data_IF_024144626916
#
_entry.id   IF_024144626916
#
_cell.length_a   1.000
_cell.length_b   1.000
_cell.length_c   1.000
_cell.angle_alpha   90.00
_cell.angle_beta   90.00
_cell.angle_gamma   90.00
#
_symmetry.space_group_name_H-M   'P 1'
#
loop_
_entity.id
_entity.type
_entity.pdbx_description
1 polymer ?
#
# COMPACT_ATOMS: atom_id res chain seq x y z
N UNK A 1 -69.94 9.36 -35.38
CA UNK A 1 -69.28 10.46 -34.10
C UNK A 1 -68.21 9.16 -33.80
N UNK A 2 -67.24 8.23 -34.49
CA UNK A 2 -66.01 9.91 -34.02
C UNK A 2 -65.37 9.22 -32.75
N UNK A 3 -64.37 8.89 -32.41
CA UNK A 3 -62.85 9.20 -31.96
C UNK A 3 -62.58 7.38 -31.10
N UNK A 4 -61.36 7.55 -31.20
CA UNK A 4 -59.43 6.89 -30.83
C UNK A 4 -59.36 6.15 -30.15
N UNK A 5 -58.59 4.74 -29.84
CA UNK A 5 -57.69 4.50 -29.39
C UNK A 5 -57.01 4.67 -28.24
N UNK A 6 -56.70 3.41 -27.53
CA UNK A 6 -55.60 2.95 -26.97
C UNK A 6 -55.74 1.49 -26.23
N UNK A 7 -54.29 1.42 -27.11
CA UNK A 7 -52.92 0.45 -26.66
C UNK A 7 -52.51 0.81 -24.97
N UNK A 8 -52.38 -0.54 -24.75
CA UNK A 8 -51.40 0.11 -23.27
C UNK A 8 -50.88 -1.68 -22.91
N UNK A 9 -49.51 -1.75 -23.47
CA UNK A 9 -48.74 -2.49 -23.59
C UNK A 9 -48.36 -2.32 -21.58
N UNK A 10 -47.82 -3.17 -20.53
CA UNK A 10 -47.66 -3.55 -19.53
C UNK A 10 -46.16 -4.39 -19.86
N UNK A 11 -44.75 -3.36 -20.24
CA UNK A 11 -43.90 -4.07 -20.53
C UNK A 11 -43.66 -4.64 -19.20
N UNK A 12 -42.96 -5.97 -19.71
CA UNK A 12 -42.06 -6.53 -19.08
C UNK A 12 -40.55 -5.72 -18.84
N UNK A 13 -40.70 -5.07 -17.48
CA UNK A 13 -39.11 -4.45 -17.78
C UNK A 13 -37.96 -5.36 -16.74
N UNK A 14 -37.67 -6.29 -17.72
CA UNK A 14 -36.22 -6.71 -17.68
C UNK A 14 -35.13 -5.57 -17.46
N UNK A 15 -34.97 -5.72 -16.01
CA UNK A 15 -33.80 -5.29 -15.87
C UNK A 15 -32.43 -5.91 -16.46
N UNK A 16 -31.97 -5.35 -17.80
CA UNK A 16 -30.83 -5.71 -18.29
C UNK A 16 -29.64 -6.14 -17.51
N UNK A 17 -29.58 -6.61 -16.40
CA UNK A 17 -28.07 -7.05 -15.95
C UNK A 17 -27.61 -8.31 -16.79
N UNK A 18 -27.69 -7.83 -18.22
CA UNK A 18 -26.75 -9.03 -18.78
C UNK A 18 -25.76 -8.56 -19.17
N UNK A 19 -24.47 -8.18 -18.72
CA UNK A 19 -23.38 -8.17 -19.12
C UNK A 19 -22.61 -7.54 -17.99
N UNK A 20 -21.82 -7.90 -17.01
CA UNK A 20 -20.48 -7.73 -16.23
C UNK A 20 -19.89 -8.62 -17.29
N UNK A 21 -18.74 -7.53 -18.38
CA UNK A 21 -18.20 -7.98 -19.52
C UNK A 21 -17.22 -9.09 -18.52
N UNK A 22 -17.04 -9.95 -19.43
CA UNK A 22 -16.16 -11.35 -19.29
C UNK A 22 -14.61 -10.82 -18.68
N UNK A 23 -14.36 -9.67 -19.12
CA UNK A 23 -12.71 -8.94 -18.75
C UNK A 23 -12.74 -8.49 -17.43
N UNK A 24 -14.08 -7.64 -17.20
CA UNK A 24 -14.02 -6.49 -15.93
C UNK A 24 -13.72 -7.87 -15.03
N UNK A 25 -14.53 -8.83 -14.83
CA UNK A 25 -14.69 -9.40 -13.75
C UNK A 25 -13.36 -10.77 -13.30
N UNK A 26 -12.39 -11.07 -14.31
CA UNK A 26 -11.16 -11.38 -13.86
C UNK A 26 -10.25 -10.14 -12.98
N UNK A 27 -10.27 -9.60 -14.08
CA UNK A 27 -9.17 -8.25 -13.39
C UNK A 27 -9.68 -7.43 -12.29
N UNK A 28 -10.65 -8.22 -11.20
CA UNK A 28 -11.03 -7.28 -9.92
C UNK A 28 -10.02 -6.84 -8.96
N UNK A 29 -9.38 -8.15 -8.56
CA UNK A 29 -8.40 -7.71 -7.87
C UNK A 29 -7.47 -6.87 -8.34
N UNK A 30 -6.89 -5.86 -7.68
CA UNK A 30 -5.79 -5.57 -8.20
C UNK A 30 -4.59 -5.46 -7.33
N UNK A 31 -3.68 -6.33 -7.82
CA UNK A 31 -2.18 -6.20 -6.76
C UNK A 31 -1.34 -5.33 -6.60
N UNK A 32 -0.67 -5.31 -5.38
CA UNK A 32 0.33 -4.17 -4.95
C UNK A 32 1.20 -3.82 -6.06
N UNK A 33 1.74 -2.75 -6.38
CA UNK A 33 2.47 -2.62 -7.73
C UNK A 33 2.05 -3.17 -8.53
N UNK A 34 1.31 -3.11 -9.55
CA UNK A 34 0.51 -3.62 -10.43
C UNK A 34 1.37 -3.02 -11.50
N UNK A 35 1.48 -1.74 -11.46
CA UNK A 35 2.35 -1.08 -12.49
C UNK A 35 3.57 -0.70 -12.36
N UNK A 36 4.36 -1.47 -11.90
CA UNK A 36 5.80 -0.76 -11.38
C UNK A 36 6.49 -2.23 -11.75
N UNK A 37 7.84 -1.73 -12.02
CA UNK A 37 8.91 -2.77 -12.60
C UNK A 37 9.46 -3.62 -11.53
N UNK A 38 8.71 -3.77 -10.65
CA UNK A 38 9.22 -4.34 -8.78
C UNK A 38 9.33 -6.03 -9.24
N UNK A 39 10.27 -6.58 -8.99
CA UNK A 39 10.63 -8.11 -9.15
C UNK A 39 9.69 -9.05 -8.13
N UNK A 40 9.05 -10.17 -8.80
CA UNK A 40 8.18 -11.15 -7.87
C UNK A 40 8.34 -11.13 -6.21
N UNK A 41 9.89 -11.03 -6.80
CA UNK A 41 10.35 -11.33 -4.93
C UNK A 41 10.12 -9.92 -3.98
N UNK A 42 10.39 -8.67 -4.59
CA UNK A 42 10.28 -7.68 -4.02
C UNK A 42 8.66 -7.24 -3.83
N UNK A 43 7.89 -7.57 -4.95
CA UNK A 43 6.52 -7.76 -4.61
C UNK A 43 6.15 -8.72 -3.29
N UNK A 44 6.39 -10.26 -3.29
CA UNK A 44 6.00 -10.80 -2.33
C UNK A 44 6.74 -10.61 -0.69
N UNK A 45 7.71 -9.81 -0.78
CA UNK A 45 8.49 -8.90 0.47
C UNK A 45 6.73 -8.12 0.82
N UNK A 46 6.56 -7.02 0.08
CA UNK A 46 5.99 -6.35 0.33
C UNK A 46 4.81 -6.99 0.94
N UNK A 47 3.70 -8.11 0.15
CA UNK A 47 2.70 -8.93 0.37
C UNK A 47 3.02 -9.11 1.81
N UNK A 48 4.43 -9.96 2.28
CA UNK A 48 4.55 -9.98 3.68
C UNK A 48 4.58 -9.12 4.53
N UNK A 49 5.24 -7.98 4.01
CA UNK A 49 4.97 -6.92 5.11
C UNK A 49 3.56 -6.56 5.71
N UNK A 50 2.60 -6.56 4.51
CA UNK A 50 1.06 -6.39 4.87
C UNK A 50 0.61 -7.67 5.63
N UNK A 51 0.62 -8.28 5.39
CA UNK A 51 0.57 -9.59 6.11
C UNK A 51 0.82 -9.59 7.79
N UNK A 52 2.14 -9.42 7.85
CA UNK A 52 3.33 -9.17 8.97
C UNK A 52 2.40 -8.01 9.88
N UNK A 53 2.30 -7.01 9.13
CA UNK A 53 1.72 -5.59 10.18
C UNK A 53 0.43 -6.08 10.23
N UNK A 54 -0.83 -6.51 9.31
CA UNK A 54 -2.25 -6.63 9.74
C UNK A 54 -2.53 -7.55 10.90
N UNK A 55 -1.31 -8.66 10.66
CA UNK A 55 -1.18 -9.70 11.60
C UNK A 55 -1.35 -9.10 13.29
N UNK A 56 -0.54 -7.94 13.44
CA UNK A 56 -0.35 -7.61 14.89
C UNK A 56 -1.77 -7.13 15.86
N UNK A 57 -2.89 -6.40 14.99
CA UNK A 57 -4.16 -6.19 14.86
C UNK A 57 -5.16 -7.72 15.03
N UNK A 58 -4.68 -8.81 14.58
CA UNK A 58 -5.43 -9.81 14.39
C UNK A 58 -6.60 -9.64 13.38
N UNK A 59 -6.11 -9.53 12.13
CA UNK A 59 -7.00 -9.70 10.50
C UNK A 59 -5.99 -9.81 9.99
N UNK A 60 -6.75 -10.11 8.66
CA UNK A 60 -5.44 -10.16 7.39
C UNK A 60 -6.35 -9.20 6.83
N UNK A 61 -5.24 -8.42 5.79
CA UNK A 61 -6.00 -7.41 4.78
C UNK A 61 -5.30 -7.56 3.42
N UNK A 62 -6.59 -7.20 2.67
CA UNK A 62 -6.92 -8.52 1.34
C UNK A 62 -7.82 -8.24 1.16
N UNK A 63 -8.22 -8.33 -0.11
CA UNK A 63 -9.54 -8.70 -1.09
C UNK A 63 -9.76 -10.45 -0.17
N UNK A 64 -11.14 -10.48 -0.39
CA UNK A 64 -11.93 -12.08 -0.54
C UNK A 64 -11.46 -12.87 -1.03
N UNK A 65 -10.86 -14.14 -0.63
CA UNK A 65 -10.58 -14.80 -1.17
C UNK A 65 -11.80 -15.65 -2.41
N UNK A 66 -13.24 -15.24 -2.10
CA UNK A 66 -14.15 -15.67 -3.13
C UNK A 66 -13.80 -15.02 -4.17
N UNK A 67 -13.30 -13.57 -4.51
CA UNK A 67 -13.23 -12.49 -5.79
C UNK A 67 -11.78 -12.59 -6.38
N UNK A 68 -11.26 -13.71 -5.49
CA UNK A 68 -9.94 -14.32 -5.90
C UNK A 68 -10.32 -15.44 -7.01
N UNK A 69 -10.62 -16.03 -6.43
CA UNK A 69 -11.00 -17.53 -6.64
C UNK A 69 -12.14 -17.47 -7.65
N UNK A 70 -13.18 -17.11 -7.69
CA UNK A 70 -14.03 -16.60 -8.93
C UNK A 70 -14.85 -15.55 -8.64
N UNK A 71 -14.36 -14.67 -8.72
CA UNK A 71 -14.67 -12.94 -9.02
C UNK A 71 -16.39 -13.43 -9.38
N UNK A 72 -16.64 -13.93 -10.81
CA UNK A 72 -17.95 -14.30 -11.80
C UNK A 72 -18.44 -14.59 -10.85
N UNK A 73 -18.52 -16.00 -10.48
CA UNK A 73 -19.84 -16.08 -9.31
C UNK A 73 -19.94 -15.73 -8.23
N UNK A 74 -19.17 -15.13 -7.29
CA UNK A 74 -19.22 -14.17 -6.28
C UNK A 74 -20.15 -13.23 -6.76
N UNK A 75 -19.52 -12.13 -7.77
CA UNK A 75 -20.31 -10.90 -8.53
C UNK A 75 -21.64 -11.25 -8.81
N UNK A 76 -22.09 -12.72 -9.19
CA UNK A 76 -23.53 -13.19 -10.11
C UNK A 76 -24.07 -13.51 -8.40
N UNK A 77 -23.84 -14.31 -7.47
CA UNK A 77 -24.44 -14.64 -6.14
C UNK A 77 -24.92 -13.18 -5.49
N UNK A 78 -24.19 -12.22 -5.57
CA UNK A 78 -24.65 -10.93 -4.87
C UNK A 78 -25.38 -10.24 -5.94
N UNK A 79 -25.53 -10.45 -7.29
CA UNK A 79 -26.58 -10.26 -8.07
C UNK A 79 -27.87 -10.56 -7.70
N UNK A 80 -28.14 -11.75 -7.32
CA UNK A 80 -28.91 -12.55 -7.34
C UNK A 80 -29.65 -12.08 -5.75
N UNK A 81 -29.35 -11.61 -5.10
CA UNK A 81 -29.30 -11.67 -3.68
C UNK A 81 -29.23 -13.04 -2.82
N UNK A 82 -28.35 -14.03 -3.21
CA UNK A 82 -27.67 -14.95 -2.43
C UNK A 82 -27.90 -14.47 -1.02
N UNK A 83 -27.95 -15.66 -0.08
CA UNK A 83 -27.06 -15.17 1.57
C UNK A 83 -25.78 -15.80 1.67
N UNK A 84 -24.87 -14.42 1.26
CA UNK A 84 -23.60 -14.68 1.86
C UNK A 84 -22.67 -13.86 2.83
N UNK A 85 -22.02 -14.50 3.77
CA UNK A 85 -21.11 -13.54 4.90
C UNK A 85 -20.43 -12.27 3.89
N UNK A 86 -20.68 -10.72 4.42
CA UNK A 86 -20.09 -10.24 3.54
C UNK A 86 -18.68 -9.92 3.42
N UNK A 87 -18.08 -9.68 1.86
CA UNK A 87 -17.55 -9.52 1.40
C UNK A 87 -16.26 -8.59 1.88
N UNK A 88 -14.62 -9.33 2.43
CA UNK A 88 -13.66 -8.22 2.26
C UNK A 88 -13.72 -7.59 1.33
N UNK A 89 -12.94 -6.29 0.98
CA UNK A 89 -12.87 -5.41 0.06
C UNK A 89 -11.90 -4.38 0.11
N UNK A 90 -10.48 -4.80 -0.18
CA UNK A 90 -9.98 -3.57 -0.39
C UNK A 90 -9.99 -2.13 -1.38
N UNK A 91 -9.65 -1.04 -0.45
CA UNK A 91 -10.43 0.12 -0.91
C UNK A 91 -9.80 0.65 -2.59
N UNK A 92 -8.78 0.13 -2.76
CA UNK A 92 -7.80 -0.13 -4.32
C UNK A 92 -8.85 -1.01 -5.23
N UNK A 93 -9.45 -2.11 -4.57
CA UNK A 93 -10.25 -3.23 -5.41
C UNK A 93 -12.00 -2.38 -5.33
N UNK A 94 -12.40 -1.91 -5.10
CA UNK A 94 -13.44 -0.74 -4.76
C UNK A 94 -13.60 0.42 -5.78
N UNK A 95 -12.20 0.85 -5.59
CA UNK A 95 -12.49 2.68 -6.67
C UNK A 95 -11.98 2.09 -7.20
N UNK A 96 -11.44 0.79 -7.97
CA UNK A 96 -10.72 0.42 -9.46
C UNK A 96 -12.20 -0.01 -10.37
N UNK A 97 -13.11 -0.64 -9.64
CA UNK A 97 -14.00 -1.59 -10.39
C UNK A 97 -14.81 -0.31 -10.73
N UNK A 98 -15.58 -0.59 -12.05
CA UNK A 98 -16.50 -0.20 -12.28
C UNK A 98 -17.77 0.27 -11.89
N UNK A 99 -18.40 1.26 -11.86
CA UNK A 99 -19.74 1.63 -11.11
C UNK A 99 -20.88 0.82 -11.32
N UNK A 100 -21.30 -0.09 -11.75
CA UNK A 100 -21.88 -1.37 -11.85
C UNK A 100 -21.13 -2.60 -10.73
N UNK A 101 -19.92 -2.36 -10.94
CA UNK A 101 -19.52 -3.64 -9.77
C UNK A 101 -19.40 -2.93 -8.44
N UNK A 102 -18.76 -1.21 -8.29
CA UNK A 102 -18.61 -0.53 -7.07
C UNK A 102 -20.49 -0.98 -6.17
N UNK A 103 -20.80 -0.48 -7.02
CA UNK A 103 -22.94 -0.63 -6.44
C UNK A 103 -23.10 -2.42 -6.39
N UNK A 104 -22.66 -3.50 -6.75
CA UNK A 104 -23.11 -4.86 -6.28
C UNK A 104 -22.30 -4.68 -5.08
N UNK A 105 -21.35 -4.92 -5.48
CA UNK A 105 -20.45 -4.91 -3.96
C UNK A 105 -20.55 -4.03 -2.66
N UNK A 106 -20.96 -2.65 -2.76
CA UNK A 106 -21.79 -1.93 -1.80
C UNK A 106 -22.99 -2.81 -0.75
N UNK A 107 -23.61 -3.29 -1.69
CA UNK A 107 -24.81 -4.00 -0.96
C UNK A 107 -24.47 -4.80 -0.17
N UNK A 108 -23.33 -5.40 0.14
CA UNK A 108 -22.80 -6.78 1.42
C UNK A 108 -21.43 -7.05 1.42
N UNK A 109 -20.81 -5.73 1.20
CA UNK A 109 -19.27 -5.76 1.68
C UNK A 109 -18.46 -4.83 2.68
N UNK A 110 -17.32 -5.48 3.60
CA UNK A 110 -16.39 -4.50 4.23
C UNK A 110 -15.14 -4.05 3.46
N UNK A 111 -14.85 -2.82 3.96
CA UNK A 111 -13.76 -2.49 3.22
C UNK A 111 -13.02 -2.78 4.13
N UNK A 112 -11.77 -3.28 3.79
CA UNK A 112 -10.34 -3.62 4.07
C UNK A 112 -9.78 -2.87 5.05
N UNK A 113 -8.73 -2.87 6.38
CA UNK A 113 -8.49 -2.18 7.18
C UNK A 113 -7.20 -2.92 7.77
N UNK A 114 -5.75 -2.47 7.71
CA UNK A 114 -4.87 -2.54 8.06
C UNK A 114 -5.34 -2.93 9.85
N UNK A 115 -5.82 -2.21 10.10
CA UNK A 115 -5.80 -2.22 11.63
C UNK A 115 -6.98 -2.79 12.85
N UNK A 116 -7.86 -3.10 11.46
CA UNK A 116 -8.76 -4.38 11.84
C UNK A 116 -10.32 -2.97 11.99
N UNK A 117 -10.02 -2.11 11.69
CA UNK A 117 -11.11 -0.94 11.99
C UNK A 117 -12.33 -1.35 11.18
N UNK A 118 -13.44 -1.52 11.40
CA UNK A 118 -14.72 -1.61 10.85
C UNK A 118 -14.54 -0.54 9.94
N UNK A 119 -14.72 -1.03 8.75
CA UNK A 119 -15.42 0.53 7.53
C UNK A 119 -16.27 -0.34 6.50
N UNK A 120 -17.41 0.56 6.44
CA UNK A 120 -18.90 -0.16 6.13
C UNK A 120 -19.05 1.12 4.62
N UNK A 121 -19.44 0.95 3.51
CA UNK A 121 -19.53 1.57 2.84
C UNK A 121 -21.77 2.01 2.42
N UNK A 122 -22.17 2.98 2.82
CA UNK A 122 -23.25 3.09 2.80
C UNK A 122 -23.79 4.77 1.95
N UNK A 123 -24.42 4.45 1.44
CA UNK A 123 -25.37 5.78 0.48
C UNK A 123 -24.40 7.06 -0.29
N UNK A 124 -23.38 6.06 -0.52
CA UNK A 124 -21.94 7.08 -1.05
C UNK A 124 -20.71 7.33 -0.48
N UNK A 125 -20.82 6.79 1.04
CA UNK A 125 -19.98 7.36 1.87
C UNK A 125 -19.35 6.19 2.38
N UNK A 126 -18.25 6.42 3.03
CA UNK A 126 -17.33 5.76 3.69
C UNK A 126 -17.60 5.89 5.07
N UNK A 127 -18.17 4.79 6.37
CA UNK A 127 -18.43 4.98 7.27
C UNK A 127 -17.13 4.40 8.12
N UNK A 128 -16.65 5.28 9.11
CA UNK A 128 -15.25 4.61 9.46
C UNK A 128 -13.94 5.09 8.90
N UNK A 129 -12.67 4.98 9.03
CA UNK A 129 -11.74 5.74 8.60
C UNK A 129 -10.31 4.54 7.95
N UNK A 130 -10.61 3.82 7.14
CA UNK A 130 -9.68 2.56 7.04
C UNK A 130 -8.57 3.08 6.68
N UNK A 131 -7.81 2.36 7.57
CA UNK A 131 -6.12 2.36 7.19
C UNK A 131 -5.31 1.78 6.10
N UNK A 132 -4.77 1.95 5.40
CA UNK A 132 -4.48 1.37 4.02
C UNK A 132 -3.00 1.10 4.08
N UNK A 133 -2.31 0.06 3.74
CA UNK A 133 -0.75 0.16 3.38
C UNK A 133 -0.83 1.38 2.40
N UNK A 134 0.72 2.31 2.86
CA UNK A 134 1.08 3.29 2.31
C UNK A 134 1.08 3.27 0.46
N UNK A 135 1.71 2.09 0.27
CA UNK A 135 1.50 1.97 -1.32
C UNK A 135 0.01 2.35 -1.86
N UNK A 136 -1.00 1.54 -1.80
CA UNK A 136 -2.52 1.38 -1.64
C UNK A 136 -3.03 3.00 -1.53
N UNK A 137 -2.80 3.74 -0.93
CA UNK A 137 -2.77 5.33 0.17
C UNK A 137 -2.39 6.25 -1.52
N UNK A 138 -1.24 5.66 -1.44
CA UNK A 138 -0.12 6.77 -2.52
C UNK A 138 -1.14 6.43 -3.90
N UNK A 139 -1.32 5.52 -4.56
CA UNK A 139 -1.67 5.28 -5.78
C UNK A 139 -3.03 5.67 -5.89
N UNK A 140 -4.16 5.75 -4.95
CA UNK A 140 -5.68 6.43 -5.01
C UNK A 140 -5.18 7.58 -5.01
N UNK A 141 -4.54 8.19 -3.92
CA UNK A 141 -4.07 9.56 -4.11
C UNK A 141 -3.74 10.42 -4.90
N UNK A 142 -2.72 9.44 -6.01
CA UNK A 142 -2.38 9.55 -7.14
C UNK A 142 -3.04 10.12 -8.42
N UNK A 143 -4.12 8.84 -8.25
CA UNK A 143 -5.38 8.31 -8.93
C UNK A 143 -6.22 9.97 -8.91
N UNK A 144 -6.57 10.10 -7.78
CA UNK A 144 -7.44 11.25 -7.73
C UNK A 144 -6.90 12.65 -7.73
N UNK A 145 -5.70 13.15 -8.00
CA UNK A 145 -4.91 14.34 -8.48
C UNK A 145 -4.41 14.44 -9.42
N UNK A 146 -4.53 12.87 -10.35
CA UNK A 146 -4.47 13.50 -11.97
C UNK A 146 -5.97 13.69 -12.42
N UNK A 147 -7.28 13.60 -11.95
CA UNK A 147 -8.52 13.90 -12.09
C UNK A 147 -8.69 15.37 -11.48
N UNK A 148 -8.29 15.46 -10.58
CA UNK A 148 -8.61 16.94 -9.83
C UNK A 148 -6.94 17.37 -9.10
N UNK A 149 -6.48 18.17 -10.09
CA UNK A 149 -5.12 18.42 -9.33
C UNK A 149 -4.79 19.51 -8.58
N UNK A 150 -6.06 19.42 -7.30
CA UNK A 150 -6.17 20.12 -6.14
C UNK A 150 -5.89 19.55 -5.09
N UNK A 151 -5.39 19.47 -4.18
CA UNK A 151 -4.88 18.37 -2.44
C UNK A 151 -6.33 18.73 -1.61
N UNK A 152 -7.32 20.38 -1.87
CA UNK A 152 -8.41 20.86 -1.46
C UNK A 152 -9.58 20.26 -1.47
N UNK A 153 -9.18 19.28 -3.01
CA UNK A 153 -10.70 18.82 -3.57
C UNK A 153 -11.07 17.66 -3.29
N UNK A 154 -9.98 16.99 -2.70
CA UNK A 154 -9.71 15.09 -2.05
C UNK A 154 -9.68 15.69 -0.46
N UNK A 155 -10.23 16.62 0.15
CA UNK A 155 -9.72 16.93 1.68
C UNK A 155 -10.47 15.82 1.76
N UNK A 156 -12.01 15.06 1.85
CA UNK A 156 -12.80 13.83 2.26
C UNK A 156 -11.73 12.96 1.99
N UNK A 157 -11.08 12.26 1.24
CA UNK A 157 -10.52 11.31 1.16
C UNK A 157 -9.38 11.13 2.29
N UNK A 158 -8.75 12.13 2.46
CA UNK A 158 -7.55 12.69 3.56
C UNK A 158 -8.01 12.72 4.49
N UNK A 159 -8.95 12.84 4.97
CA UNK A 159 -9.33 12.81 6.72
C UNK A 159 -10.44 11.39 6.89
N UNK A 160 -11.02 10.79 5.67
CA UNK A 160 -11.40 9.75 5.56
C UNK A 160 -10.49 8.34 5.55
N UNK A 161 -9.42 8.88 5.08
CA UNK A 161 -8.72 7.37 5.04
C UNK A 161 -7.04 8.11 5.80
N UNK A 162 -6.36 6.52 5.72
CA UNK A 162 -5.04 6.91 6.77
C UNK A 162 -4.00 5.75 6.07
N UNK A 163 -2.86 6.39 6.20
CA UNK A 163 -1.56 5.49 5.86
C UNK A 163 -1.61 4.53 7.06
N UNK A 164 -1.11 3.37 7.07
CA UNK A 164 -0.78 2.30 7.87
C UNK A 164 0.83 2.71 8.51
N UNK A 165 1.14 2.83 9.55
CA UNK A 165 2.71 2.35 10.01
C UNK A 165 3.23 1.68 9.41
N UNK A 166 4.60 2.35 8.80
CA UNK A 166 5.88 1.28 8.27
C UNK A 166 6.83 1.38 8.70
N UNK A 167 7.71 0.05 9.37
CA UNK A 167 9.49 0.05 10.20
C UNK A 167 10.07 0.94 8.98
N UNK A 168 10.72 2.02 9.61
CA UNK A 168 11.75 2.70 8.75
C UNK A 168 12.46 1.89 7.70
N UNK A 169 12.84 0.44 7.82
CA UNK A 169 13.95 -0.18 7.00
C UNK A 169 12.81 -1.24 5.70
N UNK A 170 11.72 -0.99 5.94
CA UNK A 170 10.84 -1.51 5.35
C UNK A 170 10.51 -0.28 4.03
N UNK A 171 10.31 0.99 4.66
CA UNK A 171 10.38 2.01 4.27
C UNK A 171 11.91 2.53 3.69
N UNK A 172 12.64 2.38 4.07
CA UNK A 172 14.00 2.39 2.93
C UNK A 172 14.37 1.28 1.79
N UNK A 173 13.67 0.45 2.18
CA UNK A 173 14.13 -0.94 1.24
C UNK A 173 13.00 -0.22 0.03
N UNK A 174 11.78 0.11 -0.11
CA UNK A 174 10.89 0.31 -0.83
C UNK A 174 11.01 2.02 -1.49
N UNK A 175 11.12 2.69 -0.54
CA UNK A 175 10.90 4.12 -0.97
C UNK A 175 12.03 5.18 -0.48
N UNK A 176 13.08 5.04 -0.52
CA UNK A 176 14.14 5.51 -0.30
C UNK A 176 14.95 5.35 -1.92
N UNK A 177 14.61 6.55 -3.02
CA UNK A 177 15.09 5.94 -4.25
C UNK A 177 15.50 6.96 -4.81
N UNK A 178 16.91 7.11 -5.21
CA UNK A 178 17.24 8.21 -6.20
C UNK A 178 16.13 8.94 -7.49
N UNK A 179 16.18 10.31 -7.85
CA UNK A 179 15.57 10.49 -9.10
C UNK A 179 15.13 10.05 -10.15
N UNK A 180 16.31 9.16 -10.86
CA UNK A 180 16.34 8.35 -11.89
C UNK A 180 15.48 6.90 -11.83
N UNK A 181 15.11 6.71 -9.90
CA UNK A 181 14.37 4.93 -10.16
C UNK A 181 13.01 5.48 -9.52
N UNK A 182 12.64 6.37 -9.64
CA UNK A 182 11.31 6.34 -9.23
C UNK A 182 10.22 5.38 -9.99
N UNK A 183 10.95 5.85 -11.31
CA UNK A 183 10.01 4.94 -12.41
C UNK A 183 9.99 3.12 -11.90
N UNK A 184 10.91 2.36 -11.68
CA UNK A 184 10.62 1.10 -10.47
C UNK A 184 9.34 1.09 -9.88
N UNK A 185 8.78 2.04 -9.19
CA UNK A 185 7.76 1.95 -8.36
C UNK A 185 6.36 2.63 -9.58
N UNK A 186 6.64 2.63 -10.54
CA UNK A 186 5.62 3.20 -11.99
C UNK A 186 5.39 4.28 -11.50
N UNK A 187 6.27 5.12 -10.92
CA UNK A 187 6.13 6.44 -10.62
C UNK A 187 7.19 7.65 -11.26
N UNK A 188 6.48 9.05 -11.29
CA UNK A 188 7.35 10.06 -11.59
C UNK A 188 7.81 10.94 -10.57
N UNK A 189 9.46 11.26 -10.33
CA UNK A 189 9.96 11.70 -9.39
C UNK A 189 9.39 13.74 -9.30
N UNK A 190 9.07 13.99 -10.43
CA UNK A 190 8.31 15.62 -10.67
C UNK A 190 6.92 15.34 -10.30
N UNK A 191 6.32 13.91 -10.32
CA UNK A 191 4.65 14.18 -9.64
C UNK A 191 4.75 14.22 -8.13
N UNK A 192 5.80 13.22 -7.90
CA UNK A 192 6.04 12.47 -5.97
C UNK A 192 6.14 13.52 -5.53
N UNK A 193 7.48 14.62 -5.94
CA UNK A 193 7.93 16.26 -5.12
C UNK A 193 6.71 16.96 -5.40
N UNK A 194 5.80 16.83 -6.19
CA UNK A 194 4.50 18.01 -6.43
C UNK A 194 3.96 17.85 -5.19
N UNK A 195 3.71 16.35 -5.53
CA UNK A 195 2.19 16.03 -4.15
C UNK A 195 3.29 16.48 -2.86
N UNK A 196 4.42 15.72 -2.47
CA UNK A 196 4.89 16.06 -1.33
C UNK A 196 4.67 17.45 -0.83
N UNK A 197 5.14 18.63 -1.97
CA UNK A 197 4.96 19.70 -1.71
C UNK A 197 3.38 20.51 -1.26
N UNK A 198 2.45 19.95 -2.09
CA UNK A 198 1.15 20.08 -1.52
C UNK A 198 0.67 19.95 0.17
N UNK A 199 1.47 19.15 0.90
CA UNK A 199 1.24 18.78 1.90
C UNK A 199 2.24 19.15 2.75
N UNK A 200 3.57 19.96 2.64
CA UNK A 200 4.74 20.63 3.25
C UNK A 200 4.46 22.07 3.02
N UNK A 201 4.08 22.41 2.12
CA UNK A 201 3.55 23.80 1.51
C UNK A 201 5.02 24.62 1.00
N UNK A 202 5.09 25.68 0.55
CA UNK A 202 6.29 26.47 0.20
C UNK A 202 7.47 26.55 1.31
N UNK A 203 7.51 25.85 2.14
CA UNK A 203 8.25 26.76 3.43
C UNK A 203 9.53 25.28 3.67
N UNK A 204 8.62 23.58 3.23
CA UNK A 204 9.03 22.50 3.15
C UNK A 204 10.58 22.28 1.89
N UNK A 205 11.07 21.31 2.91
CA UNK A 205 12.59 21.01 1.52
C UNK A 205 12.28 19.87 1.36
N UNK A 206 11.78 20.15 0.09
CA UNK A 206 11.30 18.61 -1.14
C UNK A 206 12.26 18.34 -1.91
N UNK A 207 13.12 17.31 -1.47
CA UNK A 207 14.28 16.66 -2.00
C UNK A 207 13.86 14.86 -2.76
N UNK A 208 14.43 14.69 -3.89
CA UNK A 208 14.34 13.55 -4.78
C UNK A 208 13.79 11.93 -3.72
N UNK A 209 15.18 12.75 -2.67
CA UNK A 209 14.98 11.59 -1.87
C UNK A 209 14.22 11.19 -0.37
N UNK A 210 13.40 12.17 0.02
CA UNK A 210 12.72 12.28 0.98
C UNK A 210 11.39 12.77 0.63
N UNK A 211 10.78 12.58 -0.53
CA UNK A 211 9.38 12.86 -1.26
C UNK A 211 8.34 11.84 -0.47
N UNK A 212 8.83 10.43 -1.00
CA UNK A 212 7.78 9.55 -0.26
C UNK A 212 7.95 9.99 1.07
N UNK A 213 8.65 10.76 2.03
CA UNK A 213 8.72 10.46 3.23
C UNK A 213 7.38 11.43 3.66
N UNK A 214 8.28 12.46 3.20
CA UNK A 214 7.11 14.19 3.61
C UNK A 214 5.33 13.74 2.92
N UNK A 215 5.64 12.50 1.78
CA UNK A 215 3.94 12.62 1.99
C UNK A 215 3.50 11.75 2.64
N UNK A 216 3.97 10.45 3.59
CA UNK A 216 3.38 9.60 4.00
C UNK A 216 3.30 10.36 5.87
N UNK A 217 4.21 11.04 5.88
CA UNK A 217 4.98 11.33 7.82
C UNK A 217 3.35 12.61 7.56
N UNK A 218 2.62 13.01 5.93
CA UNK A 218 1.18 13.72 6.71
C UNK A 218 0.19 13.07 6.43
N UNK A 219 0.08 11.69 6.13
CA UNK A 219 -0.89 11.00 6.19
C UNK A 219 -0.80 9.45 7.11
N UNK A 220 -0.17 9.09 7.43
CA UNK A 220 -0.15 7.98 8.31
C UNK A 220 -1.01 8.19 9.77
N UNK A 221 -1.19 7.15 10.40
CA UNK A 221 -2.52 7.21 11.22
C UNK A 221 -2.04 7.60 12.87
N UNK A 222 -0.99 6.70 13.20
CA UNK A 222 -0.02 7.10 14.38
C UNK A 222 1.28 6.59 14.63
N UNK A 223 2.29 6.92 15.34
CA UNK A 223 3.73 7.13 15.33
C UNK A 223 4.87 6.39 14.61
N UNK A 224 5.67 6.29 14.15
CA UNK A 224 6.64 5.60 13.18
C UNK A 224 6.71 4.05 13.76
N UNK A 225 6.28 3.79 14.78
CA UNK A 225 6.41 2.38 15.88
C UNK A 225 5.71 1.93 16.13
N UNK A 226 6.15 0.35 15.94
CA UNK A 226 5.94 -1.03 16.17
C UNK A 226 4.02 -0.72 17.80
N UNK A 227 3.54 -0.87 17.59
CA UNK A 227 3.00 -1.33 18.77
C UNK A 227 2.94 -2.52 19.37
N UNK A 228 3.14 -3.09 20.66
CA UNK A 228 3.46 -3.80 21.22
C UNK A 228 5.00 -4.87 21.16
N UNK A 229 5.54 -4.19 20.63
CA UNK A 229 7.37 -4.66 20.76
C UNK A 229 8.00 -4.40 21.85
N UNK A 230 7.46 -5.19 23.05
CA UNK A 230 8.60 -4.88 24.69
C UNK A 230 9.28 -5.58 24.27
N UNK A 231 9.63 -6.13 23.44
CA UNK A 231 11.92 -6.78 23.67
C UNK A 231 12.52 -5.89 22.45
N UNK A 232 13.38 -5.93 22.82
CA UNK A 232 14.79 -5.17 21.84
C UNK A 232 15.08 -6.57 21.51
N UNK A 233 14.59 -7.19 20.83
CA UNK A 233 14.67 -8.82 20.15
C UNK A 233 14.52 -8.23 18.35
N UNK A 234 15.38 -8.03 17.70
CA UNK A 234 15.05 -7.62 16.00
C UNK A 234 16.02 -6.57 15.48
N UNK A 235 17.28 -6.31 16.45
CA UNK A 235 17.75 -4.92 16.15
C UNK A 235 18.93 -4.88 14.61
N UNK A 236 19.56 -6.68 14.92
CA UNK A 236 20.65 -6.52 13.90
C UNK A 236 19.46 -6.84 12.25
N UNK A 237 18.55 -7.57 12.05
CA UNK A 237 18.35 -7.86 10.76
C UNK A 237 17.68 -6.90 9.91
N UNK A 238 18.67 -6.77 8.77
CA UNK A 238 18.03 -5.58 7.61
C UNK A 238 17.87 -6.41 6.67
N UNK A 239 16.98 -5.76 5.70
CA UNK A 239 16.59 -6.06 4.47
C UNK A 239 17.58 -6.32 3.73
N UNK A 240 17.11 -7.95 2.86
CA UNK A 240 18.22 -8.29 1.91
C UNK A 240 17.72 -7.60 0.36
N UNK A 241 19.71 -7.05 -0.31
CA UNK A 241 19.95 -6.57 -0.99
C UNK A 241 18.73 -6.84 -2.13
N UNK A 242 18.37 -8.05 -2.26
CA UNK A 242 17.37 -8.81 -3.36
C UNK A 242 15.97 -7.64 -3.40
N UNK A 243 15.47 -7.45 -1.45
CA UNK A 243 14.51 -6.54 -1.81
C UNK A 243 14.25 -5.14 -1.83
N UNK A 244 15.37 -4.55 -1.59
CA UNK A 244 15.90 -3.11 -2.26
C UNK A 244 15.48 -2.47 -3.21
N UNK A 245 14.98 -1.71 -3.37
CA UNK A 245 13.83 -1.55 -4.81
C UNK A 245 15.18 -0.22 -5.72
N UNK A 246 15.49 0.29 -5.29
CA UNK A 246 17.39 0.88 -5.31
C UNK A 246 17.96 0.26 -4.89
N UNK A 247 18.99 -0.36 -5.53
CA UNK A 247 20.03 -0.87 -4.94
C UNK A 247 21.09 -0.14 -5.04
N UNK A 248 21.30 1.31 -6.15
CA UNK A 248 22.50 1.80 -6.13
C UNK A 248 22.27 2.83 -5.22
N UNK A 249 21.07 3.25 -4.45
CA UNK A 249 21.40 4.05 -3.02
C UNK A 249 23.03 4.20 -2.64
N UNK A 250 23.39 5.46 -2.16
CA UNK A 250 24.41 5.63 -1.69
C UNK A 250 24.41 5.06 0.15
N UNK A 251 25.01 5.03 0.70
CA UNK A 251 24.90 4.57 2.36
C UNK A 251 24.54 5.79 2.92
N UNK A 252 25.25 7.04 2.46
CA UNK A 252 25.28 7.72 2.89
C UNK A 252 23.68 8.89 2.67
N UNK A 253 22.75 8.38 1.61
CA UNK A 253 21.60 8.88 2.06
C UNK A 253 20.63 8.20 2.56
N UNK A 254 20.96 6.78 2.58
CA UNK A 254 20.55 6.10 4.08
C UNK A 254 20.58 6.11 5.33
N UNK A 255 22.02 6.81 5.71
CA UNK A 255 22.27 7.10 7.44
C UNK A 255 21.65 8.97 7.40
N UNK A 256 21.38 9.52 6.33
CA UNK A 256 21.21 10.93 6.40
C UNK A 256 19.15 10.69 6.17
N UNK A 257 18.49 9.83 5.98
CA UNK A 257 17.08 9.38 5.94
C UNK A 257 16.69 9.42 7.72
N UNK A 258 17.71 8.10 8.01
CA UNK A 258 17.36 7.99 9.63
C UNK A 258 17.74 9.42 10.27
N UNK A 259 18.88 9.65 10.12
CA UNK A 259 19.23 11.26 10.55
C UNK A 259 18.45 12.36 10.70
N UNK A 260 18.10 12.56 10.00
CA UNK A 260 16.58 13.62 9.82
C UNK A 260 15.16 13.60 10.15
N UNK A 261 15.23 12.09 9.61
CA UNK A 261 14.12 11.65 10.51
C UNK A 261 13.80 11.52 12.06
N UNK A 262 15.04 11.66 12.97
CA UNK A 262 15.11 11.40 14.18
C UNK A 262 14.97 10.00 14.47
N UNK A 263 15.29 8.96 13.59
CA UNK A 263 15.39 7.78 13.90
C UNK A 263 17.17 7.43 14.49
N UNK A 264 17.35 6.75 15.40
CA UNK A 264 18.37 6.61 16.21
C UNK A 264 19.05 5.64 15.83
N UNK A 265 20.39 5.85 15.42
CA UNK A 265 21.39 4.29 14.56
C UNK A 265 22.31 4.56 15.32
N UNK A 266 23.42 3.52 15.42
CA UNK A 266 24.54 2.99 15.99
C UNK A 266 25.12 2.43 15.54
N UNK A 267 26.66 2.67 14.65
CA UNK A 267 27.54 1.73 14.10
C UNK A 267 28.41 2.74 12.94
N UNK A 268 28.71 2.12 12.02
CA UNK A 268 29.02 2.48 10.56
C UNK A 268 28.53 2.13 9.29
N UNK A 269 28.07 2.78 8.50
CA UNK A 269 27.16 2.27 7.71
C UNK A 269 28.24 1.93 6.35
N UNK A 270 29.39 1.86 6.68
CA UNK A 270 30.68 1.13 5.64
C UNK A 270 30.76 0.26 5.47
N UNK A 271 31.03 -0.80 3.90
CA UNK A 271 31.36 -1.88 4.05
C UNK A 271 32.13 -2.46 4.46
N UNK A 272 32.22 -3.98 4.62
CA UNK A 272 33.43 -4.34 5.66
C UNK A 272 34.14 -5.26 4.33
N UNK A 273 35.70 -5.29 4.79
CA UNK A 273 36.66 -6.06 4.13
C UNK A 273 36.35 -7.42 4.70
N UNK A 274 35.64 -8.39 4.02
CA UNK A 274 36.28 -10.14 4.24
C UNK A 274 37.14 -10.65 3.52
N UNK A 275 37.71 -11.44 3.92
CA UNK A 275 38.81 -12.10 3.32
C UNK A 275 38.12 -13.71 2.86
N UNK A 276 38.49 -13.42 1.65
CA UNK A 276 37.80 -14.60 0.83
C UNK A 276 38.90 -15.42 0.02
N UNK A 277 39.34 -16.84 0.52
CA UNK A 277 40.49 -17.32 0.27
C UNK A 277 41.73 -16.64 0.54
N UNK A 278 42.75 -16.59 -1.08
CA UNK A 278 43.47 -15.60 -0.94
C UNK A 278 43.43 -13.83 -0.98
N UNK A 279 42.37 -13.39 -1.13
CA UNK A 279 41.64 -12.30 -1.52
C UNK A 279 40.86 -11.37 -0.67
N UNK A 280 40.62 -10.38 -0.75
CA UNK A 280 39.63 -9.70 0.22
C UNK A 280 38.14 -8.90 -0.47
N UNK A 281 37.19 -9.48 -0.18
CA UNK A 281 36.23 -9.06 -0.12
C UNK A 281 35.67 -8.04 0.08
N UNK A 282 34.54 -6.75 -0.03
CA UNK A 282 34.21 -6.01 0.31
C UNK A 282 32.68 -6.43 0.96
N UNK A 283 32.31 -7.15 2.07
CA UNK A 283 30.93 -7.51 2.31
C UNK A 283 30.46 -6.38 2.86
N UNK A 284 29.30 -5.87 2.28
CA UNK A 284 27.72 -5.28 2.49
C UNK A 284 27.39 -5.49 3.86
N UNK A 285 27.54 -6.72 4.06
CA UNK A 285 26.00 -7.08 5.01
C UNK A 285 26.86 -8.82 5.45
N UNK A 286 26.05 -9.17 6.50
CA UNK A 286 26.71 -10.57 7.22
C UNK A 286 24.99 -11.84 7.45
N UNK A 287 24.71 -12.79 6.58
CA UNK A 287 24.09 -13.54 6.46
C UNK A 287 23.49 -13.97 7.50
N UNK A 288 22.30 -14.16 7.78
CA UNK A 288 21.69 -14.59 9.17
C UNK A 288 21.06 -15.78 8.82
N UNK A 289 21.81 -17.01 9.90
CA UNK A 289 20.64 -18.39 10.04
C UNK A 289 19.85 -18.30 10.16
N UNK A 290 18.41 -19.12 9.77
CA UNK A 290 17.53 -18.98 10.22
C UNK A 290 16.89 -17.45 10.31
N UNK A 291 16.72 -17.04 9.44
CA UNK A 291 15.92 -15.55 9.81
C UNK A 291 14.21 -15.67 9.93
N UNK A 292 13.67 -14.75 11.27
CA UNK A 292 12.47 -14.77 11.35
C UNK A 292 11.56 -14.47 10.33
N UNK A 293 11.89 -13.33 9.47
CA UNK A 293 11.65 -12.50 8.74
C UNK A 293 12.38 -12.81 7.45
N UNK A 294 12.21 -13.72 6.24
CA UNK A 294 12.90 -14.31 5.49
C UNK A 294 13.72 -13.50 4.38
N UNK A 295 12.62 -12.12 4.56
CA UNK A 295 13.55 -10.91 3.44
C UNK A 295 14.40 -9.90 4.38
N UNK A 296 14.48 -10.39 5.59
CA UNK A 296 15.20 -9.36 7.20
C UNK A 296 16.42 -10.28 7.44
N UNK A 297 16.87 -10.91 6.21
CA UNK A 297 18.09 -11.87 6.57
C UNK A 297 19.68 -11.73 6.77
N UNK A 298 20.15 -10.51 6.82
CA UNK A 298 21.11 -9.78 6.90
C UNK A 298 21.31 -8.87 8.15
N UNK A 299 22.95 -8.81 8.28
CA UNK A 299 23.17 -7.56 9.45
C UNK A 299 24.15 -6.88 9.31
N UNK A 300 23.97 -5.04 9.14
CA UNK A 300 24.71 -4.96 8.95
C UNK A 300 25.56 -4.09 9.83
N UNK A 301 26.71 -3.27 9.41
CA UNK A 301 27.80 -2.68 11.03
C UNK A 301 26.98 -1.46 11.80
N UNK A 302 25.84 -1.56 11.11
CA UNK A 302 24.48 -0.53 11.76
C UNK A 302 23.47 -1.03 12.55
N UNK A 303 23.36 -1.07 13.68
CA UNK A 303 21.96 -1.02 14.66
C UNK A 303 21.18 0.08 14.63
N UNK A 304 19.40 -0.08 13.58
CA UNK A 304 18.40 0.90 13.88
C UNK A 304 17.58 0.62 14.93
N UNK A 305 17.67 1.48 15.40
CA UNK A 305 16.90 1.58 16.99
C UNK A 305 15.57 2.81 16.93
N UNK A 306 14.38 2.11 16.93
CA UNK A 306 13.25 2.89 17.20
C UNK A 306 13.17 3.73 18.10
N UNK A 307 12.65 5.24 18.36
CA UNK A 307 12.97 6.01 19.43
C UNK A 307 12.75 5.73 20.64
N UNK A 308 11.55 4.77 21.02
CA UNK A 308 10.75 4.16 22.43
C UNK A 308 12.09 2.96 22.74
N UNK A 309 13.03 2.46 22.12
CA UNK A 309 14.23 1.72 22.86
C UNK A 309 15.47 2.50 23.16
N UNK A 310 15.10 3.95 23.37
CA UNK A 310 16.26 4.46 24.04
C UNK A 310 16.58 4.87 25.68
#
# INVERSE_FOLDING_TARGET
MSIKKALTWAGVVAVGVTTLSAAQANDLVVEPFAQSALTEEQKQAWHYYIAQESAQYGCQYGDDSRLQEDPRGTLQALANGDDMAPLQVTLRTFLSAGENVQTLLARNMVIASMECNPVYYFDGELIGHPVLPFEEYLDILLSKLRQTPELGAHMEFLRGTKAAAIDARWFWAFYLLDGDHYRLLGQNVDTIRQVARLFVGSLGNVMDENAFWQIYDNVFSQGIYVENTNACQGEQAEPNASVVVDKNIAWEMVEAFYREEGISSRGSWQPVVQQEGDGYQLAESTAIEDPINPYFNVTRRVTIRPQECQ
#
